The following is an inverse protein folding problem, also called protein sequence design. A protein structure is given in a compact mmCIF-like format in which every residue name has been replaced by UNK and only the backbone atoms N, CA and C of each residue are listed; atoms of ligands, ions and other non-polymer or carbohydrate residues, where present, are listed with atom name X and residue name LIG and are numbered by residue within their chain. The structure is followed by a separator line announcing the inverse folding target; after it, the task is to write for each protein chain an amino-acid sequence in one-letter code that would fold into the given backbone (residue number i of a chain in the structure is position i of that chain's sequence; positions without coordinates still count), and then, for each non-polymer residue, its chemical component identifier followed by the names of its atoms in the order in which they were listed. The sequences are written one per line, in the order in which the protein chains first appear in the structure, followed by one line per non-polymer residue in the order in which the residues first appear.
data_IF_846599630389
#
_entry.id   IF_846599630389
#
_cell.length_a   1.000
_cell.length_b   1.000
_cell.length_c   1.000
_cell.angle_alpha   90.00
_cell.angle_beta   90.00
_cell.angle_gamma   90.00
#
_symmetry.space_group_name_H-M   'P 1'
#
loop_
_entity.id
_entity.type
_entity.pdbx_description
1 polymer ?
#
# COMPACT_ATOMS: atom_id res chain seq x y z
N UNK A 1 -14.01 -10.54 -20.34
CA UNK A 1 -13.16 -9.32 -20.64
C UNK A 1 -13.38 -8.02 -20.27
N UNK A 2 -14.34 -7.66 -21.13
CA UNK A 2 -14.48 -6.04 -21.67
C UNK A 2 -15.45 -5.78 -20.03
N UNK A 3 -16.23 -6.25 -19.25
CA UNK A 3 -16.32 -5.62 -18.09
C UNK A 3 -15.22 -5.44 -17.13
N UNK A 4 -14.38 -5.98 -17.13
CA UNK A 4 -13.21 -6.29 -16.27
C UNK A 4 -11.79 -4.76 -16.73
N UNK A 5 -12.00 -4.69 -17.91
CA UNK A 5 -11.23 -3.53 -18.47
C UNK A 5 -11.86 -2.24 -18.18
N UNK A 6 -13.27 -2.03 -18.41
CA UNK A 6 -14.05 -1.38 -17.90
C UNK A 6 -13.94 -0.77 -16.08
N UNK A 7 -14.15 -1.30 -15.61
CA UNK A 7 -13.72 -1.35 -14.28
C UNK A 7 -12.16 -1.17 -13.73
N UNK A 8 -11.33 -1.46 -14.23
CA UNK A 8 -10.05 -1.03 -14.53
C UNK A 8 -9.93 0.81 -14.85
N UNK A 9 -10.25 0.80 -16.29
CA UNK A 9 -10.50 2.32 -16.37
C UNK A 9 -11.00 2.80 -15.39
N UNK A 10 -12.61 2.95 -15.32
CA UNK A 10 -12.94 3.64 -14.31
C UNK A 10 -12.45 3.45 -12.65
N UNK A 11 -11.77 2.68 -12.13
CA UNK A 11 -10.87 2.63 -11.12
C UNK A 11 -9.34 3.98 -11.31
N UNK A 12 -9.07 3.48 -12.01
CA UNK A 12 -7.74 4.27 -12.56
C UNK A 12 -7.80 5.84 -13.35
N UNK A 13 -9.22 6.42 -13.19
CA UNK A 13 -9.55 7.57 -13.62
C UNK A 13 -10.21 8.01 -12.44
N UNK A 14 -10.83 7.42 -11.50
CA UNK A 14 -11.13 7.73 -10.47
C UNK A 14 -10.15 8.50 -9.27
N UNK A 15 -9.05 7.62 -9.31
CA UNK A 15 -7.79 7.49 -8.38
C UNK A 15 -6.69 8.85 -9.30
N UNK A 16 -6.46 9.11 -10.55
CA UNK A 16 -6.19 10.27 -10.78
C UNK A 16 -6.88 11.62 -10.99
N UNK A 17 -8.12 11.21 -10.85
CA UNK A 17 -9.14 12.45 -10.41
C UNK A 17 -8.90 13.22 -9.15
N UNK A 18 -8.93 11.82 -7.96
CA UNK A 18 -8.03 12.26 -6.62
C UNK A 18 -6.60 12.80 -6.29
N UNK A 19 -5.74 12.79 -7.43
CA UNK A 19 -4.34 12.94 -7.56
C UNK A 19 -4.50 14.53 -8.07
N UNK A 20 -5.16 14.71 -9.09
CA UNK A 20 -5.50 16.17 -9.36
C UNK A 20 -6.15 16.98 -8.46
N UNK A 21 -7.01 16.55 -8.24
CA UNK A 21 -7.32 17.02 -6.36
C UNK A 21 -6.52 17.73 -5.66
N UNK A 22 -6.11 16.50 -5.27
CA UNK A 22 -4.95 16.95 -4.06
C UNK A 22 -3.83 17.94 -4.62
N UNK A 23 -3.21 18.03 -5.76
CA UNK A 23 -2.60 19.01 -5.95
C UNK A 23 -3.35 20.10 -6.12
N UNK A 24 -4.45 20.47 -7.02
CA UNK A 24 -5.57 21.94 -6.91
C UNK A 24 -5.56 22.06 -5.63
N UNK A 25 -6.09 21.22 -4.24
CA UNK A 25 -6.24 21.81 -3.16
C UNK A 25 -4.72 22.22 -2.37
N UNK A 26 -3.57 21.62 -2.72
CA UNK A 26 -1.97 22.47 -1.80
C UNK A 26 -1.98 23.70 -2.76
N UNK A 27 -1.93 24.05 -3.93
CA UNK A 27 -1.91 24.99 -4.73
C UNK A 27 -3.30 26.22 -4.49
N UNK A 28 -4.50 25.88 -4.50
CA UNK A 28 -5.47 26.98 -4.11
C UNK A 28 -5.24 27.40 -2.33
N UNK A 29 -4.47 26.50 -1.85
CA UNK A 29 -4.17 26.87 -0.22
C UNK A 29 -2.65 27.44 0.00
N UNK A 30 -1.92 27.67 -1.11
CA UNK A 30 -0.31 28.66 -1.63
C UNK A 30 -1.11 29.87 -1.58
N UNK A 31 -0.27 31.08 -0.82
CA UNK A 31 -0.27 32.62 -1.20
C UNK A 31 0.54 32.29 -2.52
N UNK A 32 -0.33 32.78 -3.80
CA UNK A 32 -0.16 33.30 -5.36
C UNK A 32 1.55 34.48 -5.01
N UNK A 33 1.43 34.82 -3.96
CA UNK A 33 2.47 36.02 -3.96
C UNK A 33 3.73 35.28 -3.17
N UNK A 34 3.80 34.61 -2.68
CA UNK A 34 4.68 33.95 -2.02
C UNK A 34 5.01 32.19 -2.63
N UNK A 35 7.16 32.18 -2.49
CA UNK A 35 7.11 30.98 -3.19
C UNK A 35 6.69 29.46 -2.36
N UNK A 36 6.35 28.34 -2.99
CA UNK A 36 5.87 27.37 -2.24
C UNK A 36 7.17 26.87 -1.43
N UNK A 37 6.21 26.79 0.28
CA UNK A 37 6.99 26.24 1.52
C UNK A 37 7.42 25.04 1.07
N UNK A 38 8.65 24.79 1.99
CA UNK A 38 9.29 23.81 1.68
C UNK A 38 8.39 22.35 2.29
N UNK A 39 7.08 22.54 3.22
CA UNK A 39 6.69 21.58 3.12
C UNK A 39 5.54 21.31 2.21
N UNK A 40 4.73 22.04 1.98
CA UNK A 40 3.75 22.25 0.38
C UNK A 40 4.40 21.36 -0.80
N UNK A 41 5.89 22.10 -1.07
CA UNK A 41 6.57 21.27 -2.14
C UNK A 41 6.64 19.74 -1.71
N UNK A 42 7.06 19.28 -0.65
CA UNK A 42 6.85 18.04 0.14
C UNK A 42 6.09 17.21 -0.23
N UNK A 43 4.68 17.81 -0.07
CA UNK A 43 3.33 17.25 0.05
C UNK A 43 3.11 17.07 -1.82
N UNK A 44 3.50 18.24 -2.34
CA UNK A 44 3.18 18.09 -3.81
C UNK A 44 4.03 17.33 -4.46
N UNK A 45 5.44 16.84 -4.25
CA UNK A 45 6.06 15.34 -4.67
C UNK A 45 5.28 14.33 -4.19
N UNK A 46 4.80 14.47 -2.81
CA UNK A 46 4.34 12.84 -2.25
C UNK A 46 3.05 12.24 -3.17
N UNK A 47 1.97 13.29 -3.25
CA UNK A 47 0.83 13.53 -4.14
C UNK A 47 1.62 12.77 -5.93
N UNK A 48 2.36 13.63 -5.99
CA UNK A 48 2.94 13.29 -7.77
C UNK A 48 3.45 11.92 -7.73
N UNK A 49 4.18 11.02 -6.28
CA UNK A 49 4.74 9.89 -5.97
C UNK A 49 3.62 9.07 -5.88
N UNK A 50 2.54 9.42 -5.61
CA UNK A 50 1.43 8.31 -5.44
C UNK A 50 0.89 8.27 -6.75
N UNK A 51 0.63 9.53 -7.43
CA UNK A 51 -0.04 9.38 -8.73
C UNK A 51 0.98 8.61 -9.58
N UNK A 52 2.14 8.34 -9.77
CA UNK A 52 2.81 7.55 -10.55
C UNK A 52 3.12 6.21 -9.98
N UNK A 53 2.93 5.82 -8.98
CA UNK A 53 2.56 4.39 -8.65
C UNK A 53 1.76 4.22 -8.61
N UNK A 54 0.42 5.09 -8.66
CA UNK A 54 -1.15 4.48 -8.76
C UNK A 54 -0.90 3.87 -10.78
N UNK A 55 -0.70 4.83 -11.75
CA UNK A 55 -0.02 4.86 -12.59
C UNK A 55 0.34 3.45 -13.22
N UNK A 56 1.42 3.45 -12.52
CA UNK A 56 2.23 1.90 -12.41
C UNK A 56 1.51 0.28 -12.16
N UNK A 57 0.71 0.58 -10.95
CA UNK A 57 -0.06 -0.41 -11.23
C UNK A 57 -0.91 -0.66 -11.56
N UNK A 58 -2.24 0.67 -12.23
CA UNK A 58 -2.66 0.24 -13.24
C UNK A 58 -2.43 0.10 -14.29
N UNK A 59 -1.03 0.51 -15.45
CA UNK A 59 -0.67 -0.46 -16.41
C UNK A 59 -0.01 -2.12 -15.70
N UNK A 60 0.33 -2.41 -14.73
CA UNK A 60 0.46 -4.09 -14.54
C UNK A 60 -0.54 -4.50 -14.72
N UNK A 61 -1.91 -4.30 -13.83
CA UNK A 61 -2.64 -4.84 -13.90
C UNK A 61 -3.76 -5.19 -15.19
N UNK A 62 -3.22 -4.32 -16.32
CA UNK A 62 -4.04 -4.14 -17.33
C UNK A 62 -3.22 -5.02 -18.50
N UNK A 63 -2.26 -5.25 -17.78
CA UNK A 63 -0.58 -6.17 -18.69
C UNK A 63 -0.88 -6.94 -18.46
N UNK A 64 -1.26 -7.93 -16.88
CA UNK A 64 -1.55 -9.33 -16.16
C UNK A 64 -0.29 -8.86 -15.43
N UNK A 65 0.38 -8.38 -15.76
CA UNK A 65 2.04 -8.13 -15.43
C UNK A 65 1.90 -8.07 -13.58
N UNK A 66 2.88 -8.89 -12.72
CA UNK A 66 3.02 -8.78 -11.39
C UNK A 66 5.02 -8.47 -11.44
N UNK A 67 5.40 -7.62 -10.11
CA UNK A 67 6.65 -7.40 -10.02
C UNK A 67 7.45 -8.89 -9.48
N UNK A 68 8.73 -8.66 -9.81
CA UNK A 68 9.46 -10.17 -9.62
C UNK A 68 9.33 -10.40 -8.33
N UNK A 69 9.22 -11.61 -7.91
CA UNK A 69 8.98 -12.55 -7.17
C UNK A 69 10.74 -12.91 -6.18
N UNK A 70 11.50 -12.39 -6.53
CA UNK A 70 13.29 -12.49 -5.89
C UNK A 70 12.91 -12.12 -4.33
N UNK A 71 13.96 -12.77 -3.85
CA UNK A 71 13.88 -12.83 -2.45
C UNK A 71 14.82 -11.76 -2.39
N UNK A 72 15.10 -11.10 -1.59
CA UNK A 72 15.89 -9.99 -1.10
C UNK A 72 16.22 -10.03 0.97
N UNK A 73 16.93 -9.50 1.01
CA UNK A 73 18.30 -9.35 2.09
C UNK A 73 17.32 -8.67 3.18
N UNK A 74 16.80 -8.98 4.16
CA UNK A 74 16.54 -8.21 5.18
C UNK A 74 16.62 -6.27 5.33
N UNK A 75 18.00 -6.00 5.42
CA UNK A 75 18.31 -4.76 5.91
C UNK A 75 17.71 -4.05 4.25
N UNK A 76 18.03 -4.22 3.40
CA UNK A 76 17.62 -3.63 2.33
C UNK A 76 16.31 -3.72 1.91
N UNK A 77 15.53 -4.71 1.84
CA UNK A 77 14.18 -4.71 2.19
C UNK A 77 12.90 -3.89 2.65
N UNK A 78 13.97 -3.70 4.24
CA UNK A 78 13.46 -2.59 5.25
C UNK A 78 13.13 -1.22 4.84
N UNK A 79 14.63 -1.04 4.63
CA UNK A 79 15.20 0.37 3.69
C UNK A 79 14.04 0.59 2.85
N UNK A 80 13.57 -0.08 1.56
CA UNK A 80 13.05 0.29 1.13
C UNK A 80 11.72 0.59 0.97
N UNK A 81 10.69 -0.82 1.98
CA UNK A 81 9.67 -0.75 2.11
C UNK A 81 9.10 0.92 3.22
N UNK A 82 10.55 1.25 3.75
CA UNK A 82 10.45 2.50 4.63
C UNK A 82 10.08 3.66 3.33
N UNK A 83 10.97 3.59 2.50
CA UNK A 83 10.66 4.77 1.44
C UNK A 83 9.67 4.79 0.77
N UNK A 84 8.97 3.41 0.42
CA UNK A 84 7.99 3.44 -0.38
C UNK A 84 6.71 3.57 0.75
N UNK A 85 6.75 3.94 2.15
CA UNK A 85 5.66 4.17 2.65
C UNK A 85 5.90 6.06 2.87
N UNK A 86 6.82 6.65 3.31
CA UNK A 86 7.14 7.70 3.48
C UNK A 86 6.72 8.37 2.84
N UNK A 87 5.59 8.29 1.26
CA UNK A 87 4.76 9.40 0.65
C UNK A 87 3.32 9.63 1.30
N UNK A 88 3.09 8.22 1.55
CA UNK A 88 1.81 7.85 2.18
C UNK A 88 1.73 8.29 3.76
N UNK A 89 2.92 8.50 3.99
CA UNK A 89 2.88 9.34 5.42
C UNK A 89 2.71 11.12 5.52
N UNK A 90 3.30 11.56 4.64
CA UNK A 90 2.99 12.94 3.97
C UNK A 90 1.33 12.96 4.07
N UNK A 91 0.91 12.00 3.13
CA UNK A 91 -0.39 12.59 2.64
C UNK A 91 -1.36 12.25 3.88
N UNK A 92 -1.62 10.87 4.37
CA UNK A 92 -2.72 10.36 5.16
C UNK A 92 -1.95 11.20 6.65
N UNK A 93 -0.92 12.26 7.11
CA UNK A 93 -0.74 11.96 8.01
C UNK A 93 -0.99 11.21 9.21
N UNK A 94 -0.32 10.30 8.75
CA UNK A 94 -0.37 9.05 9.74
C UNK A 94 1.23 8.28 9.49
N UNK A 95 1.54 8.43 10.79
CA UNK A 95 2.91 7.73 10.95
C UNK A 95 3.19 6.32 10.77
N UNK A 96 4.16 6.08 10.09
CA UNK A 96 4.39 4.44 9.72
C UNK A 96 5.57 4.32 10.86
N UNK A 97 5.46 3.04 11.48
CA UNK A 97 6.57 2.48 12.68
C UNK A 97 7.04 0.80 11.98
N UNK A 98 8.01 0.93 12.06
CA UNK A 98 8.20 -0.91 11.43
C UNK A 98 9.17 -1.44 12.11
N UNK A 99 8.52 -2.36 12.57
CA UNK A 99 9.16 -3.26 13.44
C UNK A 99 9.50 -4.84 13.10
N UNK A 100 10.52 -5.67 13.36
CA UNK A 100 10.80 -6.86 12.99
C UNK A 100 11.79 -7.32 14.17
N UNK A 101 10.68 -8.59 13.73
CA UNK A 101 10.77 -10.05 15.26
C UNK A 101 11.34 -11.09 14.17
N UNK A 102 12.58 -11.57 15.18
CA UNK A 102 13.44 -12.65 15.26
C UNK A 102 12.37 -14.16 15.72
N UNK A 103 11.89 -14.52 14.58
CA UNK A 103 11.08 -15.70 14.97
C UNK A 103 11.65 -16.89 14.31
N UNK A 104 12.96 -16.86 14.34
CA UNK A 104 13.98 -18.10 13.87
C UNK A 104 13.99 -18.79 12.26
N UNK A 105 13.15 -17.59 11.81
CA UNK A 105 13.00 -18.17 9.97
C UNK A 105 14.09 -17.07 9.54
N UNK A 106 14.96 -17.32 8.34
CA UNK A 106 15.76 -16.34 7.49
C UNK A 106 15.01 -14.94 6.94
N UNK A 107 16.31 -14.19 7.77
CA UNK A 107 15.86 -12.68 7.63
C UNK A 107 15.74 -12.29 5.44
N UNK A 108 15.00 -13.22 5.08
CA UNK A 108 15.01 -12.78 3.78
C UNK A 108 13.69 -12.70 3.10
N UNK A 109 12.89 -11.39 2.34
CA UNK A 109 11.85 -11.41 2.16
C UNK A 109 11.17 -11.72 0.71
N UNK A 110 10.43 -11.47 0.51
CA UNK A 110 9.82 -11.72 -0.96
C UNK A 110 10.25 -10.09 -1.57
N UNK A 111 10.99 -9.59 -2.44
CA UNK A 111 11.39 -8.30 -2.88
C UNK A 111 10.48 -7.70 -2.98
N UNK A 112 10.42 -6.69 -4.38
CA UNK A 112 9.32 -5.67 -4.45
C UNK A 112 7.46 -6.23 -4.85
N UNK A 113 7.13 -7.48 -4.68
CA UNK A 113 6.06 -8.14 -4.75
C UNK A 113 5.30 -7.96 -3.08
N UNK A 114 6.16 -8.32 -2.40
CA UNK A 114 5.51 -8.09 -0.83
C UNK A 114 5.81 -6.37 -0.49
N UNK A 115 6.61 -5.78 -0.61
CA UNK A 115 6.43 -4.71 -0.43
C UNK A 115 5.35 -3.78 -1.19
N UNK A 116 5.01 -3.99 -2.71
CA UNK A 116 3.95 -3.29 -2.91
C UNK A 116 2.62 -4.00 -2.63
N UNK A 117 2.42 -4.81 -2.16
CA UNK A 117 1.01 -5.58 -1.36
C UNK A 117 0.88 -4.60 -0.17
N UNK A 118 2.44 -4.58 0.39
CA UNK A 118 2.30 -3.81 1.99
C UNK A 118 2.11 -2.48 1.85
N UNK A 119 2.29 -1.99 0.77
CA UNK A 119 2.17 -0.43 0.32
C UNK A 119 0.80 -0.42 0.52
N UNK A 120 -0.08 -1.20 -0.42
CA UNK A 120 -1.50 -1.17 -1.30
C UNK A 120 -2.01 -1.88 -0.02
N UNK A 121 -1.86 -2.71 1.09
CA UNK A 121 -2.76 -2.83 2.25
C UNK A 121 -2.72 -1.73 3.21
N UNK A 122 -1.81 -1.38 3.52
CA UNK A 122 -1.51 0.02 4.65
C UNK A 122 -2.71 1.23 3.63
N UNK A 123 -2.39 1.38 2.79
CA UNK A 123 -3.69 2.49 2.07
C UNK A 123 -4.75 1.71 2.45
N UNK A 124 -5.28 0.48 2.14
CA UNK A 124 -6.74 0.13 2.43
C UNK A 124 -6.82 0.08 4.36
N UNK A 125 -5.77 -0.17 4.71
CA UNK A 125 -6.06 0.06 6.21
C UNK A 125 -6.60 1.23 6.91
N UNK A 126 -5.79 2.81 6.27
CA UNK A 126 -5.73 4.09 6.71
C UNK A 126 -7.16 4.15 7.59
N UNK A 127 -8.11 4.15 7.09
CA UNK A 127 -9.47 4.11 7.47
C UNK A 127 -10.01 3.93 8.15
N UNK A 128 -9.20 3.06 8.99
CA UNK A 128 -9.35 1.60 10.05
C UNK A 128 -8.74 2.13 10.84
N UNK A 129 -7.44 2.67 11.25
CA UNK A 129 -6.38 2.93 11.74
C UNK A 129 -7.42 4.32 13.18
N UNK A 130 -7.01 3.68 14.36
CA UNK A 130 -7.26 4.69 15.32
C UNK A 130 -5.88 5.71 15.83
N UNK A 131 -6.45 6.67 15.82
CA UNK A 131 -4.78 8.02 15.68
C UNK A 131 -4.24 7.85 14.30
N UNK A 132 -3.15 8.52 14.70
CA UNK A 132 -2.10 9.15 14.05
C UNK A 132 -0.82 8.42 13.00
N UNK A 133 -0.83 7.27 14.06
CA UNK A 133 0.24 6.18 13.84
C UNK A 133 -0.14 4.82 13.33
N UNK A 134 0.22 3.56 12.91
CA UNK A 134 -0.01 2.66 12.18
C UNK A 134 1.48 1.82 12.18
N UNK A 135 1.71 0.97 13.04
CA UNK A 135 2.89 -0.18 13.24
C UNK A 135 2.95 -0.71 12.61
N UNK A 136 3.56 -1.37 11.92
CA UNK A 136 3.69 -2.51 10.90
C UNK A 136 5.08 -3.66 11.49
N UNK A 137 4.42 -4.76 12.24
CA UNK A 137 5.48 -5.14 12.80
C UNK A 137 5.73 -7.00 11.77
N UNK A 138 7.08 -7.06 11.53
CA UNK A 138 7.11 -7.98 10.53
C UNK A 138 8.06 -9.18 11.16
N UNK A 139 7.65 -10.71 10.73
CA UNK A 139 8.33 -11.43 11.62
C UNK A 139 8.62 -12.66 10.34
N UNK A 140 9.71 -13.34 10.74
CA UNK A 140 10.26 -13.82 9.37
C UNK A 140 10.36 -15.50 10.44
N UNK A 141 9.33 -16.47 9.97
CA UNK A 141 9.34 -17.66 10.58
C UNK A 141 9.53 -19.08 9.29
N UNK A 142 10.19 -20.05 10.03
CA UNK A 142 10.48 -21.05 8.79
C UNK A 142 9.97 -21.27 7.54
N UNK A 143 8.25 -21.06 7.63
CA UNK A 143 7.79 -21.80 6.71
C UNK A 143 6.42 -20.60 6.13
N UNK A 144 6.58 -19.19 6.81
CA UNK A 144 5.72 -18.33 6.37
C UNK A 144 6.55 -17.21 6.94
N UNK A 145 5.88 -16.06 6.12
CA UNK A 145 6.12 -14.56 6.86
C UNK A 145 5.15 -14.41 7.34
N UNK A 146 4.99 -13.31 8.55
CA UNK A 146 3.72 -13.03 9.44
C UNK A 146 3.80 -11.60 9.28
N UNK A 147 2.56 -10.83 9.18
CA UNK A 147 3.38 -9.13 9.58
C UNK A 147 1.68 -8.61 10.10
N UNK A 148 2.18 -8.12 11.19
CA UNK A 148 0.70 -7.13 11.80
C UNK A 148 0.69 -5.93 11.19
N UNK A 149 -0.66 -5.10 11.24
CA UNK A 149 -0.52 -3.52 11.34
C UNK A 149 -1.84 -3.56 12.40
N UNK A 150 -1.06 -2.56 13.47
CA UNK A 150 -1.85 -1.91 14.22
C UNK A 150 -1.57 -0.63 14.33
N UNK A 151 -2.95 0.22 15.32
CA UNK A 151 -3.86 -0.48 15.55
C UNK A 151 -5.26 -0.38 14.00
N UNK A 152 -5.68 -1.63 13.60
CA UNK A 152 -6.86 -1.58 12.52
C UNK A 152 -8.47 -1.95 13.64
N UNK A 153 -8.52 -1.20 13.33
CA UNK A 153 -10.32 -1.49 13.82
C UNK A 153 -11.52 -2.97 13.41
N UNK A 154 -11.33 -2.70 12.11
CA UNK A 154 -11.51 -3.50 10.86
C UNK A 154 -11.03 -4.45 9.64
N UNK A 155 -11.36 -5.71 8.80
CA UNK A 155 -10.76 -5.70 7.95
C UNK A 155 -11.17 -4.92 6.93
N UNK A 156 -10.17 -4.93 6.31
CA UNK A 156 -10.31 -3.60 5.00
C UNK A 156 -10.85 -3.84 3.88
N UNK A 157 -12.30 -3.92 3.71
CA UNK A 157 -13.34 -4.38 2.67
C UNK A 157 -12.49 -4.36 1.15
N UNK A 158 -11.14 -3.60 0.43
CA UNK A 158 -10.45 -3.76 -0.15
C UNK A 158 -9.39 -4.57 -0.51
N UNK A 159 -9.17 -5.41 0.53
CA UNK A 159 -8.16 -6.17 1.17
C UNK A 159 -8.82 -7.84 1.25
N UNK A 160 -10.29 -7.73 0.94
CA UNK A 160 -11.12 -8.98 0.62
C UNK A 160 -12.07 -8.65 -0.82
N UNK A 161 -12.30 -10.41 -1.37
CA UNK A 161 -12.85 -10.66 -2.88
C UNK A 161 -14.30 -10.37 -2.31
N UNK A 162 -14.75 -9.69 -1.20
CA UNK A 162 -16.49 -9.54 -0.89
C UNK A 162 -17.46 -9.15 -1.94
N UNK A 163 -16.48 -8.05 -2.58
CA UNK A 163 -17.03 -7.56 -4.00
C UNK A 163 -16.60 -7.06 -5.20
N UNK A 164 -16.73 -8.58 -6.16
CA UNK A 164 -15.70 -8.72 -7.56
C UNK A 164 -16.75 -6.70 -8.59
N UNK A 165 -18.16 -6.67 -8.07
CA UNK A 165 -18.79 -5.45 -8.93
C UNK A 165 -18.30 -4.18 -7.92
N UNK A 166 -17.59 -3.75 -7.33
CA UNK A 166 -17.68 -2.36 -6.89
C UNK A 166 -16.36 -2.09 -7.23
N UNK A 167 -16.42 -0.84 -8.13
CA UNK A 167 -15.29 -0.26 -8.46
C UNK A 167 -13.89 0.22 -7.22
N UNK A 168 -13.42 -0.76 -6.84
CA UNK A 168 -12.20 -0.87 -5.99
C UNK A 168 -11.22 0.36 -6.55
N UNK A 169 -10.86 1.14 -5.73
CA UNK A 169 -9.53 1.78 -6.23
C UNK A 169 -8.40 0.86 -6.53
N UNK A 170 -7.72 1.53 -7.42
CA UNK A 170 -6.35 0.97 -8.17
C UNK A 170 -5.47 -0.02 -6.86
N UNK A 171 -5.33 0.45 -5.92
CA UNK A 171 -4.61 0.03 -4.72
C UNK A 171 -4.96 -1.29 -4.12
N UNK A 172 -6.40 -1.31 -4.21
CA UNK A 172 -7.47 -2.65 -3.31
C UNK A 172 -7.11 -3.64 -4.54
N UNK A 173 -7.28 -3.48 -5.73
CA UNK A 173 -7.39 -4.15 -6.91
C UNK A 173 -5.60 -4.67 -7.09
N UNK A 174 -4.71 -3.98 -6.64
CA UNK A 174 -2.98 -4.44 -6.67
C UNK A 174 -3.00 -4.95 -5.59
N UNK A 175 -3.64 -4.90 -4.43
CA UNK A 175 -3.44 -5.53 -3.28
C UNK A 175 -3.90 -7.61 -2.95
N UNK A 176 -5.43 -7.23 -4.18
CA UNK A 176 -6.31 -8.50 -4.14
C UNK A 176 -5.29 -9.90 -5.57
N UNK A 177 -4.71 -8.86 -6.38
CA UNK A 177 -3.66 -9.81 -7.03
C UNK A 177 -2.58 -10.37 -6.61
N UNK A 178 -1.67 -9.42 -5.68
CA UNK A 178 -0.77 -9.85 -5.16
C UNK A 178 -0.71 -10.36 -3.86
N UNK A 179 -1.92 -10.58 -3.10
CA UNK A 179 -2.07 -11.47 -2.20
C UNK A 179 -2.45 -12.54 -2.66
N UNK A 180 -3.22 -13.29 -3.74
CA UNK A 180 -3.56 -14.17 -4.54
C UNK A 180 -2.40 -14.61 -4.81
N UNK A 181 -1.39 -13.78 -5.91
CA UNK A 181 0.11 -14.54 -6.07
C UNK A 181 0.63 -14.82 -4.70
N UNK A 182 0.66 -14.44 -3.84
CA UNK A 182 1.44 -14.71 -2.43
C UNK A 182 0.86 -15.75 -1.43
N UNK A 183 -0.39 -15.83 -2.17
CA UNK A 183 -0.98 -16.94 -1.01
C UNK A 183 -0.97 -16.42 -0.10
N UNK A 184 -1.73 -15.09 -0.15
CA UNK A 184 -1.64 -14.43 1.65
C UNK A 184 -2.84 -14.22 2.21
N UNK A 185 -3.07 -15.00 3.33
CA UNK A 185 -4.36 -15.23 4.09
C UNK A 185 -4.31 -14.04 5.12
N UNK A 186 -5.19 -13.31 5.51
CA UNK A 186 -5.94 -12.17 5.94
C UNK A 186 -6.32 -12.78 7.20
N UNK A 187 -6.19 -12.09 8.83
CA UNK A 187 -7.15 -12.44 9.86
C UNK A 187 -7.08 -11.18 10.58
N UNK A 188 -8.36 -10.30 10.95
CA UNK A 188 -8.29 -9.23 11.84
C UNK A 188 -8.98 -9.65 13.36
N UNK A 189 -7.95 -9.34 14.58
CA UNK A 189 -8.58 -9.77 15.67
C UNK A 189 -8.42 -8.69 16.45
N UNK A 190 -8.33 -8.53 17.90
CA UNK A 190 -8.35 -7.36 18.55
C UNK A 190 -8.17 -5.62 18.76
N UNK A 191 -8.10 -5.73 17.40
CA UNK A 191 -7.42 -4.39 16.92
C UNK A 191 -6.13 -4.25 15.53
N UNK A 192 -5.98 -5.53 15.33
CA UNK A 192 -4.90 -5.80 14.44
C UNK A 192 -5.10 -6.30 13.25
N UNK A 193 -4.41 -6.09 12.42
CA UNK A 193 -4.45 -6.82 10.92
C UNK A 193 -3.54 -7.76 11.11
N UNK A 194 -3.59 -9.03 10.34
CA UNK A 194 -2.87 -9.85 10.47
C UNK A 194 -2.54 -10.68 9.06
N UNK A 195 -1.35 -10.55 8.48
CA UNK A 195 -1.05 -11.23 6.50
C UNK A 195 -0.23 -12.40 7.27
N UNK A 196 -0.33 -13.42 6.70
CA UNK A 196 0.92 -14.67 6.46
C UNK A 196 0.67 -14.77 5.24
N UNK A 197 1.59 -14.62 4.78
CA UNK A 197 2.32 -15.41 3.72
C UNK A 197 3.20 -16.65 3.48
N UNK A 198 3.26 -17.73 3.08
CA UNK A 198 3.58 -18.93 2.77
C UNK A 198 5.06 -19.02 2.17
N UNK A 199 5.77 -19.29 2.80
CA UNK A 199 7.47 -19.30 2.67
C UNK A 199 7.89 -20.73 1.45
N UNK A 200 8.07 -20.23 -0.39
CA UNK A 200 8.17 -21.28 -0.71
C UNK A 200 9.58 -22.48 -0.85
#
# INVERSE_FOLDING_TARGET
MEKQAELLIRAALHDMANVLAGIQGILELTDPERPLGIRDKDRLDAVVEEGMATLARARHLAMGTLPEAGLQEGPDWRAQLLDELKPMSLLFKCEFVLTFEDRGGPDRWPGAMLRSYLRAAARQALPYVRGHLLEIRCASEPNRWCIRMDPVSLLPEGLTAQNPDRPGDISARWALALGHTLGITLTCDDGGLMLQAPRP
#
